data_IF_256572621607
#
_entry.id   IF_256572621607
#
_cell.length_a   1.000
_cell.length_b   1.000
_cell.length_c   1.000
_cell.angle_alpha   90.00
_cell.angle_beta   90.00
_cell.angle_gamma   90.00
#
_symmetry.space_group_name_H-M   'P 1'
#
loop_
_entity.id
_entity.type
_entity.pdbx_description
1 polymer ?
#
# COMPACT_ATOMS: atom_id res chain seq x y z
N UNK A 1 -5.54 0.54 9.08
CA UNK A 1 -5.12 -0.08 10.48
C UNK A 1 -4.93 -1.27 10.27
N UNK A 2 -4.03 -1.81 10.50
CA UNK A 2 -3.53 -3.82 10.46
C UNK A 2 -4.34 -4.00 12.17
N UNK A 3 -5.34 -5.02 12.40
CA UNK A 3 -5.36 -5.50 13.42
C UNK A 3 -5.11 -7.03 12.98
N UNK A 4 -4.22 -7.94 13.82
CA UNK A 4 -4.30 -9.39 13.61
C UNK A 4 -4.26 -10.05 14.82
N UNK A 5 -5.01 -10.95 15.11
CA UNK A 5 -5.81 -11.61 16.40
C UNK A 5 -5.08 -12.97 16.21
N UNK A 6 -4.28 -13.32 17.64
CA UNK A 6 -3.60 -14.68 17.41
C UNK A 6 -4.43 -15.68 16.98
N UNK A 7 -4.18 -16.71 16.62
CA UNK A 7 -5.17 -17.82 16.58
C UNK A 7 -4.56 -19.07 17.61
N UNK A 8 -5.46 -19.72 18.11
CA UNK A 8 -5.29 -20.90 18.88
C UNK A 8 -4.40 -21.78 18.12
N UNK A 9 -2.76 -21.88 19.28
CA UNK A 9 -2.27 -22.56 18.65
C UNK A 9 -0.97 -21.82 17.64
N UNK A 10 -1.19 -20.78 17.50
CA UNK A 10 -0.34 -20.03 16.30
C UNK A 10 1.02 -19.47 16.98
N UNK A 11 2.34 -19.91 16.72
CA UNK A 11 3.26 -19.57 16.70
C UNK A 11 3.35 -18.05 16.26
N UNK A 12 4.59 -17.29 17.46
CA UNK A 12 4.49 -15.36 17.60
C UNK A 12 5.27 -15.73 16.14
N UNK A 13 5.88 -16.48 15.62
CA UNK A 13 6.70 -15.80 14.10
C UNK A 13 6.25 -16.19 12.87
N UNK A 14 4.77 -17.03 13.26
CA UNK A 14 3.83 -16.95 12.67
C UNK A 14 3.12 -15.58 11.77
N UNK A 15 2.24 -15.25 13.29
CA UNK A 15 2.13 -14.24 13.45
C UNK A 15 2.61 -12.83 13.03
N UNK A 16 3.64 -12.62 13.51
CA UNK A 16 4.67 -11.37 12.48
C UNK A 16 4.75 -11.62 10.99
N UNK A 17 4.72 -12.83 10.63
CA UNK A 17 4.80 -12.89 8.86
C UNK A 17 3.47 -12.82 8.36
N UNK A 18 2.34 -13.14 8.96
CA UNK A 18 1.04 -13.12 8.72
C UNK A 18 1.11 -11.14 8.96
N UNK A 19 1.45 -10.53 9.84
CA UNK A 19 0.86 -8.79 9.95
C UNK A 19 1.72 -7.94 8.63
N UNK A 20 2.91 -8.83 8.87
CA UNK A 20 3.58 -8.14 7.62
C UNK A 20 3.07 -8.52 6.06
N UNK A 21 2.63 -9.54 6.21
CA UNK A 21 2.04 -9.79 4.89
C UNK A 21 0.97 -8.23 4.30
N UNK A 22 -0.12 -8.54 5.49
CA UNK A 22 -1.44 -7.81 5.33
C UNK A 22 -0.92 -6.38 5.55
N UNK A 23 0.19 -5.50 6.30
CA UNK A 23 0.86 -4.48 6.41
C UNK A 23 1.67 -3.65 5.02
N UNK A 24 2.18 -5.42 4.26
CA UNK A 24 2.44 -4.60 2.75
C UNK A 24 1.43 -4.89 1.57
N UNK A 25 0.62 -5.38 1.73
CA UNK A 25 -0.69 -5.53 1.43
C UNK A 25 -1.26 -3.89 1.49
N UNK A 26 -1.38 -3.77 2.53
CA UNK A 26 -2.38 -2.27 2.62
C UNK A 26 -1.66 -1.18 2.50
N UNK A 27 -0.39 -1.11 1.77
CA UNK A 27 1.19 -0.03 1.58
C UNK A 27 1.27 0.76 2.87
N UNK A 28 0.48 0.91 3.79
CA UNK A 28 0.68 1.38 4.88
C UNK A 28 2.03 2.10 4.69
N UNK A 29 3.06 1.63 4.84
CA UNK A 29 4.68 2.54 4.72
C UNK A 29 4.67 3.59 3.39
N UNK A 30 3.85 3.33 2.12
CA UNK A 30 4.12 3.59 1.22
C UNK A 30 3.06 5.45 1.23
N UNK A 31 1.93 4.88 2.24
CA UNK A 31 1.44 6.28 2.82
C UNK A 31 1.84 7.01 3.46
N UNK A 32 2.17 6.57 4.51
CA UNK A 32 3.20 7.16 5.89
C UNK A 32 4.06 8.21 5.03
N UNK A 33 4.82 7.72 4.30
CA UNK A 33 6.04 7.75 3.46
C UNK A 33 5.41 9.55 2.90
N UNK A 34 4.63 9.40 1.98
CA UNK A 34 3.83 10.30 1.04
C UNK A 34 2.99 11.59 1.96
N UNK A 35 3.04 11.29 3.16
CA UNK A 35 2.73 12.34 4.35
C UNK A 35 3.62 12.58 5.55
N UNK A 36 5.11 12.24 5.17
CA UNK A 36 5.87 12.57 5.83
C UNK A 36 6.17 14.15 5.76
N UNK A 37 6.36 14.39 4.69
CA UNK A 37 6.26 16.05 4.56
C UNK A 37 5.02 16.69 3.89
N UNK A 38 4.84 18.13 4.50
CA UNK A 38 4.05 18.85 3.42
C UNK A 38 4.31 18.77 1.99
N UNK A 39 3.22 18.66 1.08
CA UNK A 39 3.07 18.81 0.38
C UNK A 39 2.01 20.11 -0.47
N UNK A 40 2.63 20.83 -1.41
CA UNK A 40 1.69 21.84 -1.73
C UNK A 40 0.52 21.27 -2.40
N UNK A 41 -0.47 21.80 -2.20
CA UNK A 41 -1.84 20.96 -2.94
C UNK A 41 -1.50 21.13 -4.58
N UNK A 42 -0.74 21.64 -5.08
CA UNK A 42 -0.86 21.54 -6.55
C UNK A 42 -0.14 20.63 -6.91
N UNK A 43 1.16 20.29 -6.05
CA UNK A 43 1.92 19.08 -6.27
C UNK A 43 1.41 17.74 -5.99
N UNK A 44 0.61 17.81 -5.22
CA UNK A 44 -0.29 16.85 -5.03
C UNK A 44 -1.27 16.34 -5.88
N UNK A 45 -1.96 17.45 -6.36
CA UNK A 45 -2.49 16.90 -7.50
C UNK A 45 -1.93 16.47 -8.49
N UNK A 46 -1.01 16.92 -9.70
CA UNK A 46 0.01 16.46 -10.33
C UNK A 46 0.45 14.94 -9.74
N UNK A 47 0.84 14.58 -8.43
CA UNK A 47 1.19 13.23 -8.31
C UNK A 47 0.55 12.05 -8.47
N UNK A 48 -1.20 12.75 -8.04
CA UNK A 48 -2.29 12.02 -8.00
C UNK A 48 -2.94 11.87 -9.77
N UNK A 49 -2.83 12.55 -10.51
CA UNK A 49 -2.94 12.51 -11.75
C UNK A 49 -1.70 11.97 -12.52
N UNK A 50 -0.73 11.41 -12.12
CA UNK A 50 0.58 10.72 -12.66
C UNK A 50 0.28 9.41 -11.92
N UNK A 51 -0.32 8.97 -10.82
CA UNK A 51 -0.62 7.50 -10.00
C UNK A 51 -2.10 7.22 -11.13
N UNK A 52 -2.88 7.81 -11.18
CA UNK A 52 -4.29 7.41 -12.41
C UNK A 52 -3.74 6.95 -13.76
N UNK A 53 -2.73 8.11 -13.99
CA UNK A 53 -2.59 7.84 -15.47
C UNK A 53 -1.43 6.23 -15.57
N UNK A 54 -0.55 6.02 -14.84
CA UNK A 54 0.46 4.96 -14.22
C UNK A 54 -0.84 3.50 -14.16
N UNK A 55 -1.91 3.52 -13.27
CA UNK A 55 -2.75 2.29 -13.01
C UNK A 55 -3.70 2.37 -14.14
N UNK A 56 -3.99 3.26 -15.19
CA UNK A 56 -4.26 3.35 -16.63
C UNK A 56 -3.74 2.68 -17.19
N UNK A 57 -2.19 2.62 -17.23
CA UNK A 57 -1.30 2.15 -18.48
C UNK A 57 -1.31 0.84 -17.96
N UNK A 58 -1.16 0.29 -16.25
CA UNK A 58 -0.75 -0.93 -16.54
C UNK A 58 -2.17 -1.95 -16.61
N UNK A 59 -3.27 -1.45 -16.44
CA UNK A 59 -4.89 -2.22 -16.88
C UNK A 59 -4.55 -2.43 -18.40
N UNK A 60 -4.59 -1.33 -19.04
CA UNK A 60 -4.20 -1.85 -20.36
C UNK A 60 -3.31 -2.65 -21.38
N UNK A 61 -1.65 -3.08 -20.55
CA UNK A 61 -0.96 -3.67 -20.59
C UNK A 61 -1.57 -5.26 -20.17
N UNK A 62 -2.50 -4.96 -19.31
CA UNK A 62 -2.75 -6.05 -18.33
C UNK A 62 -3.52 -6.96 -19.59
N UNK A 63 -4.88 -6.44 -20.18
CA UNK A 63 -5.40 -6.61 -21.00
C UNK A 63 -5.54 -6.92 -22.55
N UNK A 64 -3.74 -6.32 -22.74
CA UNK A 64 -3.31 -6.95 -23.85
C UNK A 64 -2.41 -8.08 -23.66
N UNK A 65 -2.30 -9.03 -22.77
CA UNK A 65 -1.32 -9.96 -22.74
C UNK A 65 -3.17 -11.46 -22.76
#
# INVERSE_FOLDING_TARGET
>A
MVVVKKKRGENTDTLLKRFTKITKEENIAFDVNKKKYYLKPSLLKKEKMKDKLKRKAMQKKRFSR
#
